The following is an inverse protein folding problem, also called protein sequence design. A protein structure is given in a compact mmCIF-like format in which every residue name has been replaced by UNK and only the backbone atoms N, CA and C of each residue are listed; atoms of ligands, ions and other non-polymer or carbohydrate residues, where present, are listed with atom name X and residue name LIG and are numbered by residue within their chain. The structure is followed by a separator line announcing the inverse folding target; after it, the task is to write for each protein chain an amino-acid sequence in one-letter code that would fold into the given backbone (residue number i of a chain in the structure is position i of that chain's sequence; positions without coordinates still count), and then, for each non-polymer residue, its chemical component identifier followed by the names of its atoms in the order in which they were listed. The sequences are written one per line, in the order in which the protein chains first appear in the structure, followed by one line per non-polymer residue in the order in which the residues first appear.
data_IF_001522904341
#
_entry.id   IF_001522904341
#
_cell.length_a   1.000
_cell.length_b   1.000
_cell.length_c   1.000
_cell.angle_alpha   90.00
_cell.angle_beta   90.00
_cell.angle_gamma   90.00
#
_symmetry.space_group_name_H-M   'P 1'
#
loop_
_entity.id
_entity.type
_entity.pdbx_description
1 polymer ?
#
# COMPACT_ATOMS: atom_id res chain seq x y z
N UNK A 1 20.98 -8.49 14.02
CA UNK A 1 20.64 -9.45 14.60
C UNK A 1 21.21 -10.44 14.16
N UNK A 2 21.73 -11.34 15.03
CA UNK A 2 22.35 -12.48 14.10
C UNK A 2 21.52 -13.98 13.44
N UNK A 3 19.86 -13.79 13.58
CA UNK A 3 19.19 -14.62 13.36
C UNK A 3 17.58 -14.38 12.58
N UNK A 4 18.00 -13.43 11.92
CA UNK A 4 16.75 -12.97 10.70
C UNK A 4 16.88 -14.06 9.49
N UNK A 5 15.90 -15.06 9.51
CA UNK A 5 15.44 -16.11 8.56
C UNK A 5 14.54 -15.01 7.31
N UNK A 6 15.74 -13.92 6.14
CA UNK A 6 14.54 -13.58 5.20
C UNK A 6 14.63 -14.67 4.09
N UNK A 7 13.50 -14.33 3.75
CA UNK A 7 13.32 -15.23 2.17
C UNK A 7 12.59 -13.91 1.57
N UNK A 8 13.17 -14.37 -0.01
CA UNK A 8 13.15 -12.96 -0.90
C UNK A 8 12.13 -13.46 -2.37
N UNK A 9 11.07 -13.62 -2.59
CA UNK A 9 10.70 -14.57 -4.14
C UNK A 9 10.09 -13.03 -5.04
N UNK A 10 10.95 -13.09 -6.02
CA UNK A 10 10.29 -12.09 -6.74
C UNK A 10 9.28 -12.92 -7.87
N UNK A 11 8.23 -12.56 -6.95
CA UNK A 11 6.88 -13.00 -7.64
C UNK A 11 6.28 -11.60 -7.58
N UNK A 12 4.94 -11.30 -8.33
CA UNK A 12 3.50 -10.36 -8.72
C UNK A 12 2.92 -10.60 -7.26
N UNK A 13 2.77 -10.44 -6.13
CA UNK A 13 1.54 -10.53 -5.46
C UNK A 13 -0.02 -10.12 -6.36
N UNK A 14 -0.68 -11.19 -5.56
CA UNK A 14 -2.13 -11.53 -6.41
C UNK A 14 -1.90 -12.35 -7.58
N UNK A 15 -0.79 -12.56 -8.12
CA UNK A 15 -0.63 -13.81 -9.13
C UNK A 15 -0.92 -14.84 -8.33
N UNK A 16 -1.13 -16.48 -9.23
CA UNK A 16 -1.39 -17.23 -8.85
C UNK A 16 -0.40 -18.01 -8.54
N UNK A 17 0.77 -17.64 -8.58
CA UNK A 17 1.88 -18.20 -8.07
C UNK A 17 2.52 -17.82 -6.49
N UNK A 18 1.40 -16.69 -6.29
CA UNK A 18 1.35 -16.52 -4.77
C UNK A 18 0.48 -16.74 -3.82
N UNK A 19 -0.55 -17.32 -4.10
CA UNK A 19 -1.42 -18.14 -3.88
C UNK A 19 -0.02 -19.78 -3.77
N UNK A 20 0.31 -20.68 -4.25
CA UNK A 20 0.58 -21.37 -4.53
C UNK A 20 1.65 -20.80 -3.28
N UNK A 21 2.82 -20.21 -3.09
CA UNK A 21 3.32 -19.96 -2.06
C UNK A 21 2.83 -19.79 -0.96
N UNK A 22 1.97 -19.02 -0.76
CA UNK A 22 1.00 -18.87 0.56
C UNK A 22 -0.05 -19.92 1.15
N UNK A 23 0.30 -20.99 0.16
CA UNK A 23 -0.12 -22.39 0.49
C UNK A 23 0.93 -23.76 0.91
N UNK A 24 1.92 -22.85 0.66
CA UNK A 24 3.28 -23.79 0.93
C UNK A 24 3.96 -23.49 1.92
N UNK A 25 4.17 -22.24 2.25
CA UNK A 25 4.70 -22.18 3.35
C UNK A 25 3.62 -21.88 4.51
N UNK A 26 4.87 -22.09 5.63
CA UNK A 26 3.76 -21.79 7.46
C UNK A 26 3.20 -20.91 7.09
N UNK A 27 2.21 -20.76 7.83
CA UNK A 27 1.23 -19.71 8.25
C UNK A 27 2.37 -18.21 8.88
N UNK A 28 1.95 -17.14 8.03
CA UNK A 28 2.75 -16.10 8.99
C UNK A 28 1.22 -16.08 9.90
N UNK A 29 2.28 -15.06 10.97
CA UNK A 29 1.61 -14.34 12.10
C UNK A 29 0.73 -13.22 11.84
N UNK A 30 1.94 -12.26 10.75
CA UNK A 30 1.37 -10.82 10.46
C UNK A 30 1.87 -10.86 8.98
N UNK A 31 0.53 -10.39 7.94
CA UNK A 31 0.65 -10.34 6.58
C UNK A 31 0.86 -8.94 6.99
N UNK A 32 1.83 -7.86 6.23
CA UNK A 32 2.43 -6.48 5.90
C UNK A 32 2.10 -6.48 3.99
N UNK A 33 0.89 -5.96 3.36
CA UNK A 33 0.91 -5.41 2.54
C UNK A 33 1.07 -4.46 1.94
N UNK A 34 1.64 -3.96 1.30
CA UNK A 34 2.79 -2.24 0.86
C UNK A 34 2.60 -2.22 -0.54
N UNK A 35 1.90 -2.96 -1.51
CA UNK A 35 1.98 -3.33 -2.73
C UNK A 35 0.82 -2.49 -3.10
N UNK A 36 0.52 -1.33 -4.02
CA UNK A 36 0.11 -0.21 -4.60
C UNK A 36 0.72 0.43 -5.63
N UNK A 37 -0.36 1.18 -6.60
CA UNK A 37 -0.02 1.83 -7.18
C UNK A 37 -0.25 3.19 -6.84
N UNK A 38 0.12 4.32 -7.03
CA UNK A 38 -0.02 5.25 -5.82
C UNK A 38 0.40 7.16 -7.28
N UNK A 39 0.84 6.73 -8.63
CA UNK A 39 0.36 7.84 -9.15
C UNK A 39 -0.69 8.14 -9.81
N UNK A 40 -1.07 9.43 -9.49
CA UNK A 40 -1.85 10.39 -10.15
C UNK A 40 -1.88 10.71 -11.09
N UNK A 41 -1.01 10.82 -12.26
CA UNK A 41 -0.73 10.91 -13.56
C UNK A 41 -1.13 9.93 -14.51
N UNK A 42 -1.06 8.94 -13.98
CA UNK A 42 -1.53 7.71 -14.41
C UNK A 42 -3.17 7.88 -14.86
N UNK A 43 -3.81 8.73 -14.23
CA UNK A 43 -5.55 8.83 -14.62
C UNK A 43 -5.70 9.63 -15.91
N UNK A 44 -4.76 9.47 -17.01
CA UNK A 44 -4.99 9.92 -18.05
C UNK A 44 -5.25 8.84 -19.03
N UNK A 45 -4.79 7.88 -18.91
CA UNK A 45 -5.28 7.01 -19.81
C UNK A 45 -5.87 5.47 -19.01
N UNK A 46 -6.79 4.82 -19.68
CA UNK A 46 -7.70 3.87 -19.49
C UNK A 46 -7.27 2.63 -18.83
N UNK A 47 -6.53 2.23 -19.56
CA UNK A 47 -5.51 1.20 -19.33
C UNK A 47 -4.76 1.39 -17.83
N UNK A 48 -4.01 2.18 -17.75
CA UNK A 48 -3.60 2.61 -15.96
C UNK A 48 -4.11 3.11 -15.18
N UNK A 49 -5.86 3.05 -15.58
CA UNK A 49 -6.70 3.13 -14.60
C UNK A 49 -7.00 1.52 -14.17
N UNK A 50 -7.27 1.15 -15.10
CA UNK A 50 -7.53 -0.30 -14.76
C UNK A 50 -6.95 -1.17 -14.15
N UNK A 51 -5.21 -1.30 -14.55
CA UNK A 51 -4.68 -1.54 -13.87
C UNK A 51 -3.97 -1.32 -12.43
N UNK A 52 -4.73 0.49 -12.13
CA UNK A 52 -4.57 0.76 -10.72
C UNK A 52 -6.03 0.13 -10.08
N UNK A 53 -7.08 -0.04 -10.57
CA UNK A 53 -8.25 -0.57 -10.11
C UNK A 53 -7.69 -2.51 -9.38
N UNK A 54 -7.36 -2.73 -10.66
CA UNK A 54 -6.99 -4.10 -10.64
C UNK A 54 -5.66 -4.33 -9.21
N UNK A 55 -4.66 -3.72 -9.50
CA UNK A 55 -3.59 -3.85 -8.22
C UNK A 55 -4.06 -3.12 -7.11
N UNK A 56 -4.58 -2.39 -6.76
CA UNK A 56 -5.18 -1.64 -5.62
C UNK A 56 -6.18 -2.19 -4.92
N UNK A 57 -7.51 -3.24 -5.44
CA UNK A 57 -8.34 -3.33 -5.25
C UNK A 57 -8.73 -5.15 -5.07
N UNK A 58 -8.68 -5.13 -6.44
CA UNK A 58 -8.74 -6.73 -6.96
C UNK A 58 -8.00 -7.81 -6.43
N UNK A 59 -6.71 -7.44 -6.97
CA UNK A 59 -5.47 -8.38 -6.35
C UNK A 59 -5.53 -8.16 -4.44
N UNK A 60 -5.53 -6.94 -3.89
CA UNK A 60 -5.45 -6.83 -2.75
C UNK A 60 -6.77 -7.90 -2.09
N UNK A 61 -7.65 -8.18 -3.06
CA UNK A 61 -9.13 -8.97 -2.18
C UNK A 61 -8.52 -9.91 -2.40
N UNK A 62 -7.85 -10.36 -3.51
CA UNK A 62 -7.82 -11.61 -4.20
C UNK A 62 -6.70 -12.39 -3.20
N UNK A 63 -5.70 -11.29 -2.40
CA UNK A 63 -4.52 -11.92 -1.59
C UNK A 63 -4.81 -12.29 -0.21
N UNK A 64 -5.85 -11.34 0.06
CA UNK A 64 -6.28 -11.43 1.54
C UNK A 64 -6.82 -12.64 1.98
N UNK A 65 -8.02 -13.24 0.61
CA UNK A 65 -8.86 -13.97 0.66
C UNK A 65 -7.77 -15.23 0.69
N UNK A 66 -6.88 -15.44 0.26
CA UNK A 66 -6.16 -16.49 0.32
C UNK A 66 -5.40 -17.17 1.37
N UNK A 67 -4.37 -15.59 1.96
CA UNK A 67 -3.98 -15.92 3.42
C UNK A 67 -5.11 -16.06 4.19
N UNK A 68 -6.48 -15.84 4.14
CA UNK A 68 -7.68 -16.14 4.95
C UNK A 68 -7.83 -17.31 5.04
N UNK A 69 -8.05 -18.09 3.65
CA UNK A 69 -8.06 -20.03 3.29
C UNK A 69 -7.02 -20.29 3.82
N UNK A 70 -6.08 -20.07 3.69
CA UNK A 70 -4.94 -20.63 4.55
C UNK A 70 -4.68 -21.16 6.02
N UNK A 71 -5.47 -20.12 6.60
CA UNK A 71 -5.26 -19.58 8.30
C UNK A 71 -4.16 -19.81 9.05
N UNK A 72 -4.29 -19.66 10.05
CA UNK A 72 -2.85 -19.38 10.66
C UNK A 72 -2.36 -18.24 11.21
N UNK A 73 -2.99 -17.07 9.88
CA UNK A 73 -2.52 -15.34 10.09
C UNK A 73 -3.46 -14.99 10.71
N UNK A 74 -3.19 -13.91 12.16
CA UNK A 74 -3.32 -13.40 13.26
C UNK A 74 -3.88 -12.10 12.70
N UNK A 75 -3.14 -11.70 11.48
CA UNK A 75 -3.28 -10.18 11.63
C UNK A 75 -2.90 -9.77 9.76
N UNK A 76 -3.69 -8.94 9.45
CA UNK A 76 -3.43 -8.69 7.99
C UNK A 76 -3.25 -6.90 7.73
N UNK A 77 -2.26 -6.41 7.48
CA UNK A 77 -2.56 -4.88 7.29
C UNK A 77 -2.32 -4.74 5.90
N UNK A 78 -3.26 -3.88 5.26
CA UNK A 78 -3.29 -3.13 3.90
C UNK A 78 -2.75 -1.64 4.11
N UNK A 79 -1.33 -1.34 3.81
CA UNK A 79 -1.06 0.68 3.47
C UNK A 79 -2.27 1.01 2.61
N UNK A 80 -2.47 2.34 3.33
CA UNK A 80 -3.58 3.33 2.90
C UNK A 80 -3.17 4.55 2.77
N UNK A 81 -4.04 5.56 2.55
CA UNK A 81 -2.73 7.24 2.45
C UNK A 81 -4.62 8.26 2.86
N UNK A 82 -3.98 9.44 3.36
CA UNK A 82 -4.96 10.82 3.63
C UNK A 82 -5.97 10.34 2.53
N UNK A 83 -5.76 10.63 1.44
CA UNK A 83 -6.33 10.45 -0.43
C UNK A 83 -7.97 9.69 0.16
N UNK A 84 -7.88 8.80 0.74
CA UNK A 84 -9.18 7.68 0.89
C UNK A 84 -9.90 8.54 1.80
N UNK A 85 -9.67 8.74 2.55
CA UNK A 85 -10.88 9.76 3.56
C UNK A 85 -11.85 10.66 2.83
N UNK A 86 -11.46 11.28 1.89
CA UNK A 86 -12.09 12.27 0.79
C UNK A 86 -11.67 12.22 -0.71
N UNK A 87 -11.71 11.26 -1.34
CA UNK A 87 -10.98 11.13 -2.46
C UNK A 87 -11.79 12.22 -3.62
N UNK A 88 -10.50 12.64 -3.88
CA UNK A 88 -10.58 13.72 -5.01
C UNK A 88 -10.18 13.32 -6.25
N UNK A 89 -9.58 12.35 -6.44
CA UNK A 89 -9.21 11.54 -7.53
C UNK A 89 -9.26 10.20 -7.85
N UNK A 90 -8.88 9.64 -8.60
CA UNK A 90 -9.17 7.99 -8.96
C UNK A 90 -8.42 7.05 -8.34
N UNK A 91 -7.30 7.67 -7.86
CA UNK A 91 -6.49 6.59 -7.09
C UNK A 91 -6.61 6.95 -5.44
N UNK A 92 -7.49 7.75 -4.76
CA UNK A 92 -7.63 7.67 -3.60
C UNK A 92 -9.39 7.35 -3.96
N UNK A 93 -10.01 7.11 -4.89
CA UNK A 93 -11.17 6.12 -4.88
C UNK A 93 -10.61 5.12 -4.75
N UNK A 94 -9.72 4.26 -5.40
CA UNK A 94 -9.22 2.75 -5.78
C UNK A 94 -8.75 2.95 -4.08
N UNK A 95 -8.07 3.38 -3.46
CA UNK A 95 -7.64 3.18 -2.15
C UNK A 95 -9.13 3.08 -0.90
N UNK A 96 -9.60 3.78 -1.09
CA UNK A 96 -10.95 3.69 -0.40
C UNK A 96 -11.95 2.26 -0.91
N UNK A 97 -11.85 2.21 -2.21
CA UNK A 97 -12.52 0.98 -2.21
C UNK A 97 -11.13 -0.35 -1.48
N UNK A 98 -10.23 -0.40 -1.96
CA UNK A 98 -9.78 -0.85 -1.20
C UNK A 98 -9.91 -1.12 0.39
N UNK A 99 -9.92 -0.46 1.57
CA UNK A 99 -10.24 -0.35 2.57
C UNK A 99 -11.73 -1.13 2.40
N UNK A 100 -12.56 -0.85 1.76
CA UNK A 100 -14.20 -1.14 2.04
C UNK A 100 -13.65 -2.47 1.61
N UNK A 101 -12.88 -3.37 0.34
CA UNK A 101 -12.96 -4.34 0.51
C UNK A 101 -12.03 -5.18 1.90
N UNK A 102 -10.83 -4.61 2.00
CA UNK A 102 -10.55 -5.10 3.41
C UNK A 102 -11.36 -4.71 4.61
N UNK A 103 -12.17 -3.96 5.08
CA UNK A 103 -12.77 -4.53 5.67
C UNK A 103 -14.13 -5.08 5.96
N UNK A 104 -14.74 -5.62 4.53
CA UNK A 104 -15.64 -5.86 4.11
C UNK A 104 -15.57 -7.60 5.35
N UNK A 105 -16.41 -8.04 5.52
CA UNK A 105 -16.67 -9.79 6.62
C UNK A 105 -16.46 -10.80 5.47
N UNK A 106 -15.55 -10.75 5.25
CA UNK A 106 -15.37 -11.95 4.79
C UNK A 106 -14.87 -12.86 5.72
N UNK A 107 -14.73 -14.48 5.30
CA UNK A 107 -14.66 -15.16 6.78
C UNK A 107 -13.15 -15.26 7.00
N UNK A 108 -12.77 -14.43 7.58
CA UNK A 108 -11.46 -14.07 8.37
C UNK A 108 -11.79 -14.52 9.71
N UNK A 109 -12.39 -15.31 9.98
CA UNK A 109 -12.55 -16.18 11.17
C UNK A 109 -11.18 -16.09 12.20
N UNK A 110 -11.17 -15.55 12.95
CA UNK A 110 -9.19 -15.26 13.62
C UNK A 110 -8.67 -14.46 13.17
N UNK A 111 -8.61 -13.78 11.93
CA UNK A 111 -8.09 -12.51 11.24
C UNK A 111 -8.28 -11.12 11.79
N UNK A 112 -7.49 -10.09 12.51
CA UNK A 112 -7.45 -8.60 12.25
C UNK A 112 -7.10 -8.48 11.02
N UNK A 113 -7.67 -7.63 11.01
CA UNK A 113 -7.29 -6.53 9.37
C UNK A 113 -7.00 -5.01 9.84
N UNK A 114 -6.35 -4.97 9.54
CA UNK A 114 -5.66 -3.25 9.65
C UNK A 114 -5.37 -2.35 9.14
N UNK A 115 -4.93 -0.88 8.60
CA UNK A 115 -4.83 -0.20 7.67
C UNK A 115 -4.30 0.94 8.08
N UNK A 116 -3.29 1.92 7.97
CA UNK A 116 -2.98 3.10 7.98
C UNK A 116 -3.53 4.13 7.35
N UNK A 117 -4.04 5.02 7.07
CA UNK A 117 -3.75 6.12 6.29
C UNK A 117 -2.70 7.84 7.09
N UNK A 118 -1.62 8.03 6.44
CA UNK A 118 -0.87 8.59 6.70
C UNK A 118 -0.72 9.84 5.22
N UNK A 119 0.03 10.94 5.76
CA UNK A 119 0.19 12.04 4.56
C UNK A 119 1.30 11.67 3.73
N UNK A 120 1.47 12.58 2.73
CA UNK A 120 2.50 12.56 1.86
C UNK A 120 3.85 12.14 2.65
N UNK A 121 4.52 10.61 2.32
CA UNK A 121 6.16 10.40 2.35
C UNK A 121 6.91 11.01 2.04
N UNK A 122 7.94 12.18 2.75
CA UNK A 122 8.76 12.85 2.18
C UNK A 122 10.05 12.12 1.45
N UNK A 123 10.49 12.78 0.55
CA UNK A 123 10.93 12.24 -0.41
C UNK A 123 10.86 11.29 -1.03
N UNK A 124 9.59 10.66 -0.75
CA UNK A 124 9.29 9.37 -1.97
C UNK A 124 9.57 9.58 -3.24
N UNK A 125 9.69 8.43 -4.01
CA UNK A 125 9.72 8.25 -4.95
C UNK A 125 8.51 8.59 -5.75
N UNK A 126 8.63 9.82 -7.03
CA UNK A 126 7.86 10.49 -7.88
C UNK A 126 7.38 11.92 -6.81
N UNK A 127 7.36 11.99 -5.28
CA UNK A 127 7.61 12.69 -4.65
C UNK A 127 7.67 14.17 -5.21
N UNK A 128 7.10 15.62 -4.75
CA UNK A 128 7.57 16.78 -5.02
C UNK A 128 9.09 17.33 -4.82
N UNK A 129 9.19 17.43 -3.70
CA UNK A 129 10.65 17.62 -2.65
C UNK A 129 11.17 16.95 -3.39
N UNK A 130 11.36 15.60 -3.96
CA UNK A 130 12.10 14.58 -4.77
C UNK A 130 12.34 15.04 -6.53
N UNK A 131 11.37 15.37 -6.57
CA UNK A 131 11.65 16.50 -8.10
C UNK A 131 12.28 17.32 -7.67
N UNK A 132 12.29 18.33 -6.87
CA UNK A 132 13.05 19.62 -7.13
C UNK A 132 14.06 19.20 -6.40
N UNK A 133 14.62 18.59 -5.55
CA UNK A 133 16.05 18.34 -5.67
C UNK A 133 16.99 18.07 -6.57
N UNK A 134 16.12 16.64 -7.53
CA UNK A 134 16.56 16.72 -8.85
C UNK A 134 17.07 18.33 -9.67
N UNK A 135 15.86 18.65 -9.68
CA UNK A 135 15.82 19.85 -10.84
C UNK A 135 17.11 21.18 -10.08
N UNK A 136 17.22 20.96 -8.83
CA UNK A 136 18.61 21.60 -8.28
C UNK A 136 20.00 20.92 -8.56
N UNK A 137 20.00 19.84 -8.43
CA UNK A 137 21.16 18.90 -8.83
C UNK A 137 21.14 19.52 -10.71
N UNK A 138 20.33 19.82 -11.35
CA UNK A 138 20.29 19.81 -12.87
C UNK A 138 20.34 21.19 -13.01
N UNK A 139 20.22 22.24 -12.33
CA UNK A 139 20.08 23.72 -12.79
C UNK A 139 18.73 24.23 -13.47
N UNK A 140 17.35 23.51 -12.67
CA UNK A 140 16.78 23.52 -14.25
C UNK A 140 16.00 24.73 -12.92
N UNK A 141 14.33 25.38 -13.21
CA UNK A 141 13.92 26.40 -12.37
C UNK A 141 12.75 25.23 -11.75
N UNK A 142 12.90 25.37 -9.96
CA UNK A 142 11.81 25.27 -9.32
C UNK A 142 10.49 25.96 -9.53
N UNK A 143 9.25 24.88 -10.26
CA UNK A 143 7.84 25.24 -9.88
C UNK A 143 7.38 24.93 -8.63
N UNK A 144 6.52 25.75 -7.72
CA UNK A 144 6.01 25.57 -6.72
C UNK A 144 4.22 26.28 -6.85
N UNK A 145 3.67 25.18 -6.59
CA UNK A 145 2.20 26.03 -6.66
C UNK A 145 2.03 27.13 -5.54
N UNK A 146 1.36 28.18 -5.55
CA UNK A 146 0.96 29.06 -4.94
C UNK A 146 -0.06 28.35 -3.90
N UNK A 147 -0.41 28.74 -2.61
CA UNK A 147 -1.58 28.44 -1.65
C UNK A 147 -1.48 26.85 -1.66
N UNK A 148 -0.70 25.83 -1.79
CA UNK A 148 -1.12 24.72 -1.62
C UNK A 148 -0.09 24.17 -0.30
N UNK A 149 -1.41 23.86 0.34
CA UNK A 149 -0.69 23.28 2.02
C UNK A 149 -0.43 21.83 1.69
N UNK A 150 0.73 21.12 2.17
CA UNK A 150 1.17 19.92 1.84
C UNK A 150 1.44 19.19 3.30
N UNK A 151 0.82 18.40 4.09
CA UNK A 151 1.64 17.63 4.83
C UNK A 151 2.01 16.54 4.95
N UNK A 152 3.51 16.05 6.04
CA UNK A 152 4.38 15.05 5.48
C UNK A 152 4.70 14.46 6.98
N UNK A 153 5.20 13.45 5.96
CA UNK A 153 5.38 12.14 7.44
C UNK A 153 7.02 11.74 7.19
N UNK A 154 7.88 11.63 7.93
CA UNK A 154 8.66 11.35 7.54
C UNK A 154 9.07 9.42 7.26
N UNK A 155 10.02 8.46 6.43
CA UNK A 155 9.86 7.64 6.14
C UNK A 155 10.07 7.05 7.33
N UNK A 156 10.95 7.44 8.18
CA UNK A 156 10.35 6.69 9.25
C UNK A 156 9.46 6.42 10.75
N UNK A 157 8.58 7.83 10.49
CA UNK A 157 7.26 8.00 11.03
C UNK A 157 6.24 7.18 10.00
N UNK A 158 6.13 6.90 8.98
CA UNK A 158 5.41 6.29 7.92
C UNK A 158 5.14 4.80 8.64
N UNK A 159 6.70 3.96 8.30
CA UNK A 159 7.14 2.81 9.01
C UNK A 159 6.95 2.77 10.35
N UNK A 160 6.48 2.65 10.96
CA UNK A 160 6.11 2.98 12.69
C UNK A 160 4.74 2.91 12.64
N UNK A 161 4.33 4.41 11.97
CA UNK A 161 2.41 4.09 11.77
C UNK A 161 2.08 2.91 10.94
N UNK A 162 2.35 2.15 10.36
CA UNK A 162 2.41 0.96 9.63
C UNK A 162 2.27 -0.42 10.73
N UNK A 163 3.78 -0.55 11.35
CA UNK A 163 3.96 -1.05 12.29
C UNK A 163 3.12 -0.88 13.55
N UNK A 164 2.72 -0.25 14.03
CA UNK A 164 2.09 -0.24 15.03
C UNK A 164 0.31 -0.32 15.12
N UNK A 165 -0.07 -0.03 13.33
CA UNK A 165 -1.39 -0.52 12.92
C UNK A 165 -1.36 -1.94 13.03
N UNK A 166 -0.39 -2.23 12.39
CA UNK A 166 -0.18 -3.70 12.05
C UNK A 166 -0.68 -5.02 13.72
N UNK A 167 0.56 -3.99 14.88
CA UNK A 167 0.53 -5.00 15.77
C UNK A 167 -1.08 -4.86 16.95
N UNK A 168 -1.10 -3.41 16.90
CA UNK A 168 -2.75 -2.73 17.76
C UNK A 168 -3.77 -2.69 17.28
N UNK A 169 -3.99 -2.66 16.01
CA UNK A 169 -4.89 -2.44 14.94
C UNK A 169 -6.00 -3.91 15.06
#
# INVERSE_FOLDING_TARGET
PANLDLRMWPIDFGAPVTERLVNSEDPYDVVMNFAALKHVRSEKDIYSLLQMLDTNVVRQARFKSWVAARGGTTRFFGVSTDKAANPTSLMGATKRLMEDVLFSASPTAGMNVSSARFANVLFSNGSLPQAWLRRIELGQPLAAPRGTRRYFVTRAEAGEICLLASLLG
#
